data_IF_432743891470
#
_entry.id   IF_432743891470
#
_cell.length_a   1.000
_cell.length_b   1.000
_cell.length_c   1.000
_cell.angle_alpha   90.00
_cell.angle_beta   90.00
_cell.angle_gamma   90.00
#
_symmetry.space_group_name_H-M   'P 1'
#
loop_
_entity.id
_entity.type
_entity.pdbx_description
1 polymer ?
#
# COMPACT_ATOMS: atom_id res chain seq x y z
N UNK A 1 -19.51 17.66 -6.87
CA UNK A 1 -19.54 17.31 -7.86
C UNK A 1 -18.37 17.77 -9.29
N UNK A 2 -17.73 16.77 -9.89
CA UNK A 2 -16.62 16.88 -10.57
C UNK A 2 -16.16 18.27 -11.55
N UNK A 3 -15.55 18.52 -11.23
CA UNK A 3 -15.34 19.70 -12.35
C UNK A 3 -15.52 19.96 -13.67
N UNK A 4 -15.22 20.72 -14.73
CA UNK A 4 -14.38 20.39 -16.10
C UNK A 4 -13.20 20.51 -15.87
N UNK A 5 -12.51 21.61 -15.17
CA UNK A 5 -10.92 21.27 -14.83
C UNK A 5 -10.84 20.12 -14.85
N UNK A 6 -10.79 19.03 -13.59
CA UNK A 6 -10.51 17.95 -13.01
C UNK A 6 -11.03 17.00 -14.24
N UNK A 7 -11.98 17.07 -15.12
CA UNK A 7 -12.21 16.03 -16.41
C UNK A 7 -11.16 15.97 -17.09
N UNK A 8 -10.92 17.80 -17.74
CA UNK A 8 -10.04 17.70 -18.17
C UNK A 8 -8.51 17.15 -18.02
N UNK A 9 -8.15 17.81 -16.97
CA UNK A 9 -7.13 16.80 -16.41
C UNK A 9 -7.19 14.94 -16.31
N UNK A 10 -7.85 14.58 -15.71
CA UNK A 10 -8.12 13.14 -15.82
C UNK A 10 -7.88 12.60 -17.50
N UNK A 11 -8.69 13.44 -18.29
CA UNK A 11 -8.81 12.83 -20.24
C UNK A 11 -6.89 13.11 -20.34
N UNK A 12 -6.23 14.36 -19.85
CA UNK A 12 -4.80 14.93 -20.85
C UNK A 12 -4.06 13.83 -20.23
N UNK A 13 -4.16 12.91 -19.06
CA UNK A 13 -3.29 12.41 -18.11
C UNK A 13 -3.63 10.70 -18.42
N UNK A 14 -4.41 10.82 -19.10
CA UNK A 14 -4.49 8.77 -19.47
C UNK A 14 -3.32 8.18 -19.81
N UNK A 15 -2.33 8.55 -20.87
CA UNK A 15 -1.22 7.57 -21.06
C UNK A 15 -0.21 7.67 -19.89
N UNK A 16 -0.32 8.79 -19.02
CA UNK A 16 0.66 8.99 -17.82
C UNK A 16 0.08 8.20 -16.65
N UNK A 17 -0.88 8.03 -16.02
CA UNK A 17 -1.02 7.03 -15.16
C UNK A 17 -0.96 5.96 -15.54
N UNK A 18 -1.25 5.40 -17.11
CA UNK A 18 -0.49 4.37 -17.55
C UNK A 18 1.03 3.81 -17.58
N UNK A 19 1.53 4.75 -18.00
CA UNK A 19 3.00 4.47 -17.54
C UNK A 19 3.64 4.36 -16.40
N UNK A 20 2.89 5.47 -15.09
CA UNK A 20 3.26 5.33 -13.86
C UNK A 20 3.05 4.02 -13.04
N UNK A 21 1.80 3.51 -13.61
CA UNK A 21 0.99 2.17 -12.63
C UNK A 21 2.24 1.04 -13.40
N UNK A 22 2.98 1.05 -14.76
CA UNK A 22 3.46 0.30 -15.43
C UNK A 22 5.20 0.80 -14.51
N UNK A 23 5.64 1.40 -14.43
CA UNK A 23 6.49 1.84 -13.88
C UNK A 23 6.50 1.19 -12.42
N UNK A 24 5.69 1.65 -11.77
CA UNK A 24 4.79 0.71 -9.97
C UNK A 24 4.87 -0.42 -10.31
N UNK A 25 4.98 -1.18 -11.54
CA UNK A 25 4.76 -2.76 -11.04
C UNK A 25 6.03 -3.17 -11.41
N UNK A 26 7.01 -2.54 -11.83
CA UNK A 26 8.34 -2.86 -12.37
C UNK A 26 9.57 -2.73 -11.16
N UNK A 27 8.56 -2.47 -10.53
CA UNK A 27 9.36 -2.15 -8.58
C UNK A 27 8.91 -3.06 -7.88
N UNK A 28 9.65 -4.03 -7.71
CA UNK A 28 9.32 -5.05 -6.66
C UNK A 28 8.96 -4.13 -5.03
N UNK A 29 7.92 -4.77 -4.89
CA UNK A 29 7.54 -3.59 -3.00
C UNK A 29 6.92 -4.87 -2.12
N UNK A 30 7.72 -6.32 -1.99
CA UNK A 30 6.84 -7.24 -0.85
C UNK A 30 7.11 -6.51 0.58
N UNK A 31 5.73 -7.04 1.43
CA UNK A 31 6.06 -6.60 2.98
C UNK A 31 6.66 -6.55 3.43
N UNK A 32 7.26 -4.93 4.18
CA UNK A 32 8.51 -5.18 4.64
C UNK A 32 10.36 -4.80 3.95
N UNK A 33 9.46 -4.73 2.40
CA UNK A 33 10.78 -4.34 1.79
C UNK A 33 10.49 -3.81 0.82
N UNK A 34 9.74 -2.61 0.57
CA UNK A 34 8.93 -1.35 -0.01
C UNK A 34 9.80 -0.62 -0.25
N UNK A 35 11.11 -0.10 -0.11
CA UNK A 35 12.40 1.26 0.34
C UNK A 35 12.24 1.41 -1.35
N UNK A 36 12.51 0.29 -2.44
CA UNK A 36 12.56 1.25 -3.83
C UNK A 36 11.22 1.61 -4.25
N UNK A 37 10.47 0.74 -4.32
CA UNK A 37 8.75 1.87 -4.31
C UNK A 37 8.54 3.33 -3.96
N UNK A 38 8.91 3.17 -2.70
CA UNK A 38 8.74 4.26 -1.48
C UNK A 38 9.51 5.31 -1.71
N UNK A 39 10.88 4.78 -2.74
CA UNK A 39 11.73 6.01 -3.10
C UNK A 39 11.63 6.63 -4.47
N UNK A 40 10.85 5.49 -5.10
CA UNK A 40 10.73 6.22 -7.03
C UNK A 40 9.14 6.80 -6.21
N UNK A 41 8.49 6.98 -5.64
CA UNK A 41 6.88 7.36 -5.33
C UNK A 41 7.09 8.75 -4.57
N UNK A 42 8.00 9.02 -3.53
CA UNK A 42 8.56 10.23 -3.43
C UNK A 42 9.29 11.59 -4.17
N UNK A 43 10.06 10.83 -4.93
CA UNK A 43 11.16 11.36 -6.53
C UNK A 43 10.27 11.60 -7.37
N UNK A 44 8.83 11.33 -7.46
CA UNK A 44 8.29 11.26 -8.80
C UNK A 44 7.18 12.35 -8.12
N UNK A 45 6.76 12.10 -6.67
CA UNK A 45 5.68 13.55 -6.51
C UNK A 45 6.72 14.82 -6.18
N UNK A 46 7.69 14.86 -5.55
CA UNK A 46 8.65 15.83 -5.70
C UNK A 46 8.91 16.74 -6.65
N UNK A 47 8.78 15.70 -8.40
CA UNK A 47 8.96 16.50 -9.14
C UNK A 47 7.61 16.85 -10.34
N UNK A 48 6.38 16.29 -9.25
CA UNK A 48 5.36 16.92 -9.67
C UNK A 48 4.94 18.26 -9.23
N UNK A 49 5.92 18.61 -8.02
CA UNK A 49 5.48 19.97 -7.24
C UNK A 49 4.87 19.73 -6.06
N UNK A 50 4.96 18.31 -5.37
CA UNK A 50 4.21 18.69 -4.33
C UNK A 50 5.61 18.90 -3.62
N UNK A 51 5.65 19.64 -2.49
CA UNK A 51 6.09 20.50 -1.21
C UNK A 51 6.03 19.39 0.07
N UNK A 52 7.18 19.19 0.74
CA UNK A 52 7.17 18.69 1.80
C UNK A 52 7.01 17.12 2.04
N UNK A 53 6.79 16.27 1.01
CA UNK A 53 6.74 15.18 0.87
C UNK A 53 8.24 14.36 1.60
N UNK A 54 7.56 13.16 2.38
CA UNK A 54 8.58 12.92 2.93
C UNK A 54 8.50 10.70 3.39
N UNK A 55 9.24 10.14 3.75
CA UNK A 55 9.12 8.90 4.13
C UNK A 55 9.15 8.92 5.53
N UNK A 56 8.17 8.17 6.09
CA UNK A 56 8.62 7.79 7.78
C UNK A 56 9.27 6.60 8.04
N UNK A 57 9.33 6.69 8.85
CA UNK A 57 9.90 5.15 9.95
C UNK A 57 9.29 3.58 9.15
N UNK A 58 8.04 3.54 9.21
CA UNK A 58 6.91 2.71 8.80
C UNK A 58 7.06 2.49 7.25
N UNK A 59 7.73 3.63 5.89
CA UNK A 59 8.17 3.59 5.02
C UNK A 59 6.68 4.00 3.98
N UNK A 60 5.92 4.69 5.13
CA UNK A 60 4.98 5.50 4.28
C UNK A 60 5.17 6.95 3.50
N UNK A 61 4.97 7.19 2.53
CA UNK A 61 5.12 7.93 1.49
C UNK A 61 3.96 9.20 1.68
N UNK A 62 4.50 10.35 2.47
CA UNK A 62 3.36 11.01 2.75
C UNK A 62 3.71 12.16 2.56
N UNK A 63 2.54 12.49 1.52
CA UNK A 63 2.36 14.51 1.31
C UNK A 63 1.56 15.32 2.08
N UNK A 64 1.87 15.86 2.97
CA UNK A 64 0.76 16.85 3.71
C UNK A 64 0.89 17.88 2.97
N UNK A 65 -0.37 17.89 2.68
CA UNK A 65 -1.15 19.02 1.99
C UNK A 65 -1.87 19.94 2.80
N UNK A 66 -1.32 21.12 3.10
CA UNK A 66 -2.21 22.75 3.79
C UNK A 66 -2.12 21.67 5.56
N UNK A 67 -0.95 21.11 5.97
CA UNK A 67 -0.94 20.53 7.49
C UNK A 67 -1.04 22.20 7.91
N UNK A 68 -1.75 22.29 8.98
CA UNK A 68 -1.74 22.82 10.26
C UNK A 68 -2.17 22.53 11.29
N UNK A 69 -1.26 22.60 12.72
CA UNK A 69 -1.60 22.37 13.50
C UNK A 69 -3.27 22.64 14.02
N UNK A 70 -3.84 21.87 15.30
CA UNK A 70 -5.00 22.33 15.68
C UNK A 70 -6.54 22.56 14.44
N UNK A 71 -6.03 21.82 13.24
CA UNK A 71 -7.24 21.63 11.84
C UNK A 71 -7.41 19.88 11.97
N UNK A 72 -8.60 20.16 11.93
CA UNK A 72 -9.09 18.35 11.42
C UNK A 72 -8.29 17.53 9.98
N UNK A 73 -8.13 16.54 10.26
CA UNK A 73 -7.32 16.43 9.10
C UNK A 73 -8.00 14.47 8.57
N UNK A 74 -8.07 14.87 6.95
CA UNK A 74 -8.62 14.08 6.12
C UNK A 74 -7.27 13.03 5.55
N UNK A 75 -7.32 11.48 5.92
CA UNK A 75 -6.34 10.73 4.91
C UNK A 75 -6.77 9.77 4.25
N UNK A 76 -6.46 10.11 3.19
CA UNK A 76 -6.42 9.34 1.77
C UNK A 76 -5.62 8.37 1.57
N UNK A 77 -5.33 7.00 1.51
CA UNK A 77 -4.26 6.22 1.24
C UNK A 77 -4.43 5.00 0.44
N UNK A 78 -3.53 4.01 -0.08
CA UNK A 78 -3.28 3.32 -0.86
C UNK A 78 -2.10 2.49 -0.73
N UNK A 79 -1.92 1.07 -0.90
CA UNK A 79 -0.98 0.70 -0.12
C UNK A 79 0.03 0.20 -1.37
N UNK A 80 1.11 -0.04 -0.97
CA UNK A 80 2.65 0.36 -1.71
C UNK A 80 3.07 -1.81 -2.03
N UNK A 81 2.50 -1.81 -1.10
CA UNK A 81 3.31 -3.51 -1.11
C UNK A 81 2.30 -4.66 -1.53
N UNK A 82 2.96 -5.69 -1.80
CA UNK A 82 2.46 -6.93 -2.64
C UNK A 82 2.79 -8.02 -1.91
N UNK A 83 1.87 -9.43 -1.91
CA UNK A 83 2.19 -10.58 -1.15
C UNK A 83 3.20 -11.69 -1.75
N UNK A 84 3.91 -11.24 -2.61
CA UNK A 84 4.48 -12.00 -4.06
C UNK A 84 6.08 -11.64 -3.05
N UNK A 85 7.27 -12.19 -2.77
CA UNK A 85 8.13 -12.20 -1.83
C UNK A 85 9.26 -12.03 -2.91
N UNK A 86 9.19 -11.84 -4.20
CA UNK A 86 9.82 -11.55 -5.38
C UNK A 86 10.59 -10.35 -5.17
N UNK A 87 11.79 -9.73 -5.11
CA UNK A 87 12.60 -8.98 -4.94
C UNK A 87 13.31 -8.39 -6.54
N UNK A 88 13.19 -8.92 -7.63
CA UNK A 88 13.30 -8.83 -8.88
C UNK A 88 12.00 -8.30 -9.82
N UNK A 89 11.99 -7.92 -10.79
CA UNK A 89 10.83 -7.22 -11.53
C UNK A 89 10.11 -8.59 -11.85
N UNK A 90 8.89 -8.74 -11.73
CA UNK A 90 8.27 -9.85 -12.35
C UNK A 90 7.21 -9.47 -13.69
N UNK A 91 7.41 -8.43 -14.28
CA UNK A 91 6.98 -8.51 -15.42
C UNK A 91 5.87 -8.05 -15.70
N UNK A 92 5.33 -7.08 -16.37
CA UNK A 92 4.47 -6.42 -17.22
C UNK A 92 3.68 -6.93 -18.33
N UNK A 93 3.06 -7.11 -18.73
CA UNK A 93 2.32 -7.53 -20.10
C UNK A 93 0.76 -6.75 -20.66
N UNK A 94 0.57 -5.87 -21.70
CA UNK A 94 -0.51 -5.68 -22.13
C UNK A 94 -1.14 -6.63 -23.00
N UNK A 95 -2.33 -7.31 -22.75
CA UNK A 95 -3.34 -7.40 -23.85
C UNK A 95 -4.59 -6.34 -23.90
N UNK A 96 -5.05 -6.20 -25.51
CA UNK A 96 -6.00 -4.93 -25.51
C UNK A 96 -6.12 -4.35 -24.53
N UNK A 97 -7.02 -3.83 -23.92
CA UNK A 97 -7.26 -2.99 -23.07
C UNK A 97 -7.10 -3.35 -21.08
N UNK A 98 -5.98 -4.38 -20.98
CA UNK A 98 -6.12 -4.59 -20.08
C UNK A 98 -4.65 -5.20 -19.73
N UNK A 99 -4.29 -5.05 -18.41
CA UNK A 99 -2.70 -4.60 -18.15
C UNK A 99 -2.30 -6.05 -17.13
N UNK A 100 -1.60 -7.08 -17.06
CA UNK A 100 -1.17 -7.64 -16.55
C UNK A 100 0.09 -8.10 -15.64
N UNK A 101 0.43 -7.78 -14.67
CA UNK A 101 1.06 -8.04 -13.46
C UNK A 101 0.73 -8.51 -12.37
N UNK A 102 1.72 -9.13 -11.24
CA UNK A 102 1.53 -9.56 -9.81
C UNK A 102 1.33 -7.71 -9.05
N UNK A 103 0.24 -7.79 -7.95
CA UNK A 103 0.14 -7.04 -7.47
C UNK A 103 -0.69 -5.77 -8.48
N UNK A 104 -0.95 -6.14 -9.57
CA UNK A 104 -1.56 -4.60 -10.58
C UNK A 104 -2.78 -4.19 -9.67
N UNK A 105 -3.74 -4.85 -9.68
CA UNK A 105 -5.06 -4.10 -9.27
C UNK A 105 -5.45 -4.12 -7.81
N UNK A 106 -4.41 -5.10 -7.40
CA UNK A 106 -3.77 -4.83 -5.63
C UNK A 106 -2.36 -4.59 -5.33
N UNK A 107 -2.50 -3.63 -4.65
CA UNK A 107 -3.36 -2.39 -4.78
C UNK A 107 -2.60 -0.93 -5.80
N UNK A 108 -1.40 -1.36 -6.81
CA UNK A 108 -0.42 -0.54 -7.30
C UNK A 108 -1.56 0.25 -8.32
N UNK A 109 -2.72 -0.05 -8.52
CA UNK A 109 -3.42 0.44 -9.84
C UNK A 109 -3.88 1.99 -9.03
N UNK A 110 -4.60 1.88 -7.42
CA UNK A 110 -5.07 2.76 -6.85
C UNK A 110 -3.85 3.68 -6.31
N UNK A 111 -2.65 2.70 -6.42
CA UNK A 111 -1.39 3.80 -5.53
C UNK A 111 -1.51 5.21 -7.05
N UNK A 112 -1.22 4.11 -8.37
CA UNK A 112 -1.38 4.92 -9.30
C UNK A 112 -2.13 6.38 -9.28
N UNK A 113 -3.44 6.09 -9.35
CA UNK A 113 -4.75 6.91 -9.35
C UNK A 113 -4.14 8.07 -8.11
N UNK A 114 -4.08 7.65 -6.84
CA UNK A 114 -3.67 8.31 -5.92
C UNK A 114 -2.42 9.53 -5.84
N UNK A 115 -1.07 8.75 -6.73
CA UNK A 115 -0.25 9.61 -7.24
C UNK A 115 -0.80 10.97 -7.95
N UNK A 116 -1.45 10.43 -9.50
CA UNK A 116 -2.04 11.80 -9.83
C UNK A 116 -3.47 12.48 -9.26
N UNK A 117 -4.12 11.78 -8.50
CA UNK A 117 -4.52 13.22 -7.71
C UNK A 117 -3.69 13.73 -6.92
N UNK A 118 -2.34 13.54 -6.24
CA UNK A 118 -1.67 14.12 -5.57
C UNK A 118 -1.10 15.21 -6.67
N UNK A 119 -0.60 14.68 -8.21
CA UNK A 119 -0.29 15.81 -8.64
C UNK A 119 -1.05 16.60 -9.18
N UNK A 120 -2.04 16.45 -9.41
CA UNK A 120 -3.57 17.74 -9.64
C UNK A 120 -3.39 18.16 -8.62
N UNK A 121 -3.40 17.94 -7.42
CA UNK A 121 -3.01 18.96 -6.17
C UNK A 121 -2.52 19.66 -5.91
N UNK A 122 -0.91 19.20 -6.23
CA UNK A 122 0.52 20.10 -5.93
C UNK A 122 0.54 20.97 -7.14
N UNK A 123 -0.05 21.10 -8.18
CA UNK A 123 -0.09 22.45 -9.82
C UNK A 123 -1.13 22.91 -9.40
N UNK A 124 -2.28 22.70 -9.12
CA UNK A 124 -3.69 23.25 -8.88
C UNK A 124 -4.12 23.84 -7.57
N UNK A 125 -2.97 23.63 -6.49
CA UNK A 125 -3.18 23.78 -5.02
C UNK A 125 -4.57 24.21 -4.77
N UNK A 126 -5.57 23.56 -4.83
CA UNK A 126 -7.17 23.59 -4.34
C UNK A 126 -7.33 23.72 -2.89
N UNK A 127 -8.02 24.93 -2.42
CA UNK A 127 -8.28 25.13 -0.91
C UNK A 127 -8.86 23.96 -0.43
N UNK A 128 -8.58 23.53 0.64
CA UNK A 128 -8.92 22.83 1.72
C UNK A 128 -9.74 23.22 2.96
N UNK A 129 -10.83 22.65 3.79
CA UNK A 129 -11.17 22.92 5.00
C UNK A 129 -10.39 22.65 6.28
N UNK A 130 -9.58 21.92 5.87
CA UNK A 130 -8.69 21.10 6.95
C UNK A 130 -7.51 20.56 6.40
N UNK A 131 -6.72 19.91 7.34
CA UNK A 131 -5.36 19.12 7.00
C UNK A 131 -5.85 18.25 5.90
N UNK A 132 -5.16 17.77 4.61
CA UNK A 132 -4.93 17.38 3.75
C UNK A 132 -3.73 15.95 3.27
N UNK A 133 -4.13 14.76 3.68
CA UNK A 133 -2.71 13.96 3.95
C UNK A 133 -2.96 12.49 2.82
N UNK A 134 -1.88 12.78 1.90
CA UNK A 134 -1.89 11.69 0.71
C UNK A 134 -1.07 10.65 0.90
N UNK A 135 -0.89 9.30 1.31
CA UNK A 135 -0.16 8.62 1.52
C UNK A 135 -0.22 7.41 0.70
N UNK A 136 1.09 6.96 0.32
CA UNK A 136 1.46 5.35 -0.22
C UNK A 136 1.90 4.73 0.98
N UNK A 137 0.94 3.97 1.47
CA UNK A 137 0.85 3.20 2.83
C UNK A 137 1.94 1.90 2.31
N UNK A 138 2.62 1.66 3.47
CA UNK A 138 3.32 -0.08 3.67
C UNK A 138 3.04 -1.07 4.26
N UNK A 139 3.12 -2.17 4.20
CA UNK A 139 2.93 -3.08 5.24
C UNK A 139 1.34 -3.47 5.27
N UNK A 140 0.53 -3.66 4.27
CA UNK A 140 -0.75 -3.63 4.40
C UNK A 140 -0.97 -5.31 4.08
N UNK A 141 -0.58 -5.67 3.12
CA UNK A 141 -0.82 -7.06 3.22
C UNK A 141 -0.11 -8.93 3.83
N UNK A 142 -0.46 -9.51 4.29
CA UNK A 142 -0.53 -10.74 5.02
C UNK A 142 0.71 -10.41 5.86
N UNK A 143 1.98 -10.87 6.29
CA UNK A 143 2.41 -10.34 7.81
C UNK A 143 2.73 -9.19 7.51
N UNK A 144 2.39 -8.03 7.32
CA UNK A 144 2.53 -6.74 7.56
C UNK A 144 1.96 -6.21 8.70
N UNK A 145 0.53 -6.68 8.50
CA UNK A 145 -0.24 -6.30 9.57
C UNK A 145 -0.29 -5.38 9.77
N UNK A 146 -0.94 -4.16 8.51
CA UNK A 146 -1.22 -3.05 8.38
C UNK A 146 -0.40 -2.00 9.56
N UNK A 147 1.14 -2.34 9.18
CA UNK A 147 2.10 -1.21 9.84
C UNK A 147 2.15 0.08 9.46
N UNK A 148 2.32 -0.04 8.27
CA UNK A 148 1.57 1.66 7.89
C UNK A 148 0.79 2.44 8.31
N UNK A 149 -0.31 1.85 7.85
CA UNK A 149 -1.68 2.42 8.46
C UNK A 149 -1.94 2.74 9.58
N UNK A 150 -1.20 1.78 10.67
CA UNK A 150 -1.43 2.07 12.35
C UNK A 150 -0.28 3.18 12.86
N UNK A 151 0.76 3.17 12.05
CA UNK A 151 1.97 4.93 11.60
C UNK A 151 1.23 5.61 11.65
N UNK A 152 0.46 5.85 10.34
CA UNK A 152 0.12 6.84 9.87
C UNK A 152 -1.72 7.34 10.76
N UNK A 153 -2.37 6.11 11.66
CA UNK A 153 -3.14 6.60 12.00
C UNK A 153 -2.95 7.15 13.82
N UNK A 154 -1.60 6.63 14.60
CA UNK A 154 -0.98 7.02 15.16
C UNK A 154 -0.54 8.45 15.24
N UNK A 155 0.28 8.68 13.88
CA UNK A 155 0.90 9.66 13.92
C UNK A 155 -0.26 10.96 13.78
N UNK A 156 -1.35 11.35 13.29
CA UNK A 156 -2.31 11.60 13.41
C UNK A 156 -3.75 11.65 13.98
N UNK A 157 -3.46 10.85 15.42
CA UNK A 157 -4.46 10.67 15.54
C UNK A 157 -5.52 11.92 16.77
N UNK A 158 -4.62 12.63 16.80
CA UNK A 158 -5.76 14.05 17.60
C UNK A 158 -6.23 15.12 16.35
N UNK A 159 -5.62 14.75 15.78
CA UNK A 159 -6.65 15.86 14.12
C UNK A 159 -7.27 14.94 13.31
N UNK A 160 -7.16 13.11 13.50
CA UNK A 160 -7.81 12.66 12.31
C UNK A 160 -8.99 12.73 12.58
N UNK A 161 -9.94 13.42 11.43
CA UNK A 161 -11.39 13.03 11.69
C UNK A 161 -12.20 11.90 10.67
N UNK A 162 -11.36 11.80 9.21
CA UNK A 162 -11.58 10.63 8.12
C UNK A 162 -10.15 10.22 7.45
N UNK A 163 -10.45 8.53 7.67
CA UNK A 163 -9.74 7.90 6.60
C UNK A 163 -10.15 7.25 5.52
N UNK A 164 -9.66 6.96 4.80
CA UNK A 164 -10.90 6.53 3.27
C UNK A 164 -9.10 5.93 2.44
N UNK A 165 -9.21 4.57 2.94
CA UNK A 165 -8.42 3.15 2.34
C UNK A 165 -8.80 3.26 0.66
N UNK A 166 -8.36 3.51 -0.20
CA UNK A 166 -8.11 2.94 -1.49
C UNK A 166 -7.91 1.91 -1.77
N UNK A 167 -8.39 0.56 -2.39
CA UNK A 167 -8.06 -0.82 -1.74
C UNK A 167 -8.95 -1.28 -2.94
N UNK A 168 -8.66 -2.41 -3.70
CA UNK A 168 -9.30 -3.54 -4.33
C UNK A 168 -10.50 -3.11 -5.42
N UNK A 169 -11.66 -3.20 -5.41
CA UNK A 169 -12.93 -2.33 -6.76
C UNK A 169 -12.96 -1.37 -6.28
N UNK A 170 -13.61 -0.45 -7.06
CA UNK A 170 -14.07 0.81 -6.94
C UNK A 170 -15.31 1.30 -6.92
N UNK A 171 -16.45 0.04 -6.93
CA UNK A 171 -17.61 0.05 -7.20
C UNK A 171 -17.86 -0.16 -5.68
N UNK A 172 -17.05 -0.65 -4.97
CA UNK A 172 -17.84 -1.39 -3.12
C UNK A 172 -16.80 0.12 -1.86
N UNK A 173 -17.73 0.48 -0.78
CA UNK A 173 -17.43 0.73 0.29
C UNK A 173 -17.44 -0.01 1.04
N UNK A 174 -16.25 -0.19 1.58
CA UNK A 174 -16.56 -1.09 2.74
C UNK A 174 -16.46 -0.23 3.90
N UNK A 175 -17.54 -0.02 5.29
CA UNK A 175 -17.23 0.89 6.24
C UNK A 175 -17.32 -0.09 7.40
N UNK A 176 -17.14 -1.15 7.29
CA UNK A 176 -16.75 -2.31 8.55
C UNK A 176 -15.62 -3.38 8.14
N UNK A 177 -14.85 -3.59 9.30
CA UNK A 177 -13.71 -4.72 9.20
C UNK A 177 -14.20 -5.91 10.24
N UNK A 178 -13.78 -6.75 9.86
CA UNK A 178 -13.34 -7.80 10.92
C UNK A 178 -11.95 -7.68 11.41
N UNK A 179 -12.20 -8.72 12.62
CA UNK A 179 -10.70 -8.58 12.87
C UNK A 179 -10.03 -9.66 12.85
N UNK A 180 -8.80 -9.43 12.68
CA UNK A 180 -8.03 -11.03 12.39
C UNK A 180 -7.04 -10.86 13.53
N UNK A 181 -6.83 -12.04 14.21
CA UNK A 181 -5.68 -12.38 14.50
C UNK A 181 -4.67 -13.76 14.33
N UNK A 182 -3.03 -13.10 13.83
CA UNK A 182 -2.31 -14.68 13.55
C UNK A 182 -1.72 -15.10 14.48
N UNK A 183 -1.31 -16.51 14.01
CA UNK A 183 -0.27 -17.10 15.22
C UNK A 183 0.73 -17.97 14.17
N UNK A 184 2.07 -17.56 14.52
CA UNK A 184 2.64 -18.72 13.83
C UNK A 184 3.00 -19.52 15.04
N UNK A 185 3.26 -20.76 14.94
CA UNK A 185 2.97 -22.07 15.36
C UNK A 185 4.54 -22.83 14.88
N UNK A 186 5.73 -23.23 15.50
CA UNK A 186 6.92 -23.72 15.30
C UNK A 186 6.92 -25.02 15.94
N UNK A 187 6.79 -26.22 15.54
CA UNK A 187 6.76 -27.67 16.22
C UNK A 187 8.53 -27.80 16.01
N UNK A 188 9.33 -27.80 17.14
CA UNK A 188 10.75 -28.34 16.90
C UNK A 188 10.90 -29.89 17.61
N UNK A 189 11.42 -31.00 17.09
CA UNK A 189 11.47 -32.53 17.78
C UNK A 189 12.71 -32.87 17.27
N UNK A 190 13.34 -33.94 17.89
CA UNK A 190 14.68 -34.42 18.10
C UNK A 190 14.90 -34.73 16.72
N UNK A 191 14.43 -35.39 15.86
CA UNK A 191 14.44 -35.26 14.26
C UNK A 191 14.71 -37.67 14.74
N UNK A 192 15.54 -37.75 13.21
CA UNK A 192 16.19 -38.94 13.08
C UNK A 192 15.78 -39.71 11.92
N UNK A 193 16.98 -40.69 12.14
CA UNK A 193 16.25 -41.47 10.56
C UNK A 193 15.50 -42.47 11.12
N UNK A 194 14.62 -42.50 10.05
CA UNK A 194 12.81 -43.27 10.08
C UNK A 194 13.32 -44.79 10.43
N UNK A 195 14.25 -45.63 10.57
CA UNK A 195 14.21 -46.88 10.48
C UNK A 195 15.18 -46.98 11.96
N UNK A 196 16.30 -45.91 12.48
CA UNK A 196 17.22 -46.72 13.72
C UNK A 196 16.87 -45.71 14.85
N UNK A 197 15.82 -44.23 14.56
CA UNK A 197 15.21 -43.56 15.98
C UNK A 197 13.85 -43.88 15.69
N UNK A 198 13.48 -45.05 14.80
CA UNK A 198 11.72 -44.94 15.07
C UNK A 198 11.21 -44.70 16.98
N UNK A 199 10.58 -44.02 16.55
CA UNK A 199 9.80 -43.66 18.15
C UNK A 199 10.01 -42.06 18.49
N UNK A 200 11.14 -41.53 17.85
CA UNK A 200 11.02 -40.54 17.88
C UNK A 200 10.00 -39.28 17.40
N UNK A 201 9.64 -38.17 18.22
CA UNK A 201 8.19 -37.55 17.60
C UNK A 201 8.79 -36.66 16.07
N UNK A 202 7.46 -37.06 15.55
CA UNK A 202 7.31 -36.21 14.28
C UNK A 202 6.63 -34.98 14.76
N UNK A 203 7.16 -34.36 14.11
CA UNK A 203 6.62 -32.79 14.12
C UNK A 203 5.30 -32.32 13.35
N UNK A 204 5.21 -33.29 12.26
CA UNK A 204 3.68 -32.94 11.61
C UNK A 204 2.74 -33.47 12.55
N UNK A 205 3.31 -34.79 13.13
CA UNK A 205 2.23 -35.44 14.45
C UNK A 205 1.53 -34.56 15.10
N UNK A 206 2.71 -33.96 15.92
CA UNK A 206 2.84 -33.19 16.90
C UNK A 206 2.12 -31.77 16.65
N UNK A 207 2.10 -31.45 15.38
CA UNK A 207 1.30 -30.39 15.07
C UNK A 207 -0.11 -30.12 14.66
N UNK A 208 -0.05 -31.52 13.97
CA UNK A 208 -1.66 -31.85 13.77
C UNK A 208 -2.75 -32.65 14.96
N UNK A 209 -1.39 -32.81 15.99
CA UNK A 209 -2.37 -33.03 17.45
C UNK A 209 -2.88 -31.62 18.04
N UNK A 210 -2.40 -30.41 17.65
CA UNK A 210 -2.35 -29.34 18.15
C UNK A 210 -3.62 -28.31 17.48
N UNK A 211 -3.66 -29.01 16.18
CA UNK A 211 -4.68 -28.00 15.81
C UNK A 211 -6.10 -28.96 15.69
N UNK A 212 -6.08 -30.31 15.93
CA UNK A 212 -7.04 -30.62 16.47
C UNK A 212 -7.79 -30.29 18.32
#
# INVERSE_FOLDING_TARGET
MITEELKAFIQENQEEVKKLLWTLCEIPAPSHHEERRAAFIKEWLEKQGAEGVFIDEAKNVIYPYHYEDGQTTALFMAHTDTVFPDMEPMGVREEGDKMFSPGVGDDTANVAILLMIAKYIAIHKPKTKGNLILAANSCEEGLGNLKGSRALVERYRDSLAQVVSFDGYIDEVCSCAVGSTRYRVEIKTEGGHSYFDFGNKNALSELSEMIY
#
